data_IF_937789052351
#
_entry.id   IF_937789052351
#
_cell.length_a   1.000
_cell.length_b   1.000
_cell.length_c   1.000
_cell.angle_alpha   90.00
_cell.angle_beta   90.00
_cell.angle_gamma   90.00
#
_symmetry.space_group_name_H-M   'P 1'
#
loop_
_entity.id
_entity.type
_entity.pdbx_description
1 polymer ?
#
# COMPACT_ATOMS: atom_id res chain seq x y z
N UNK A 1 -10.73 -6.35 30.94
CA UNK A 1 -10.31 -5.78 29.14
C UNK A 1 -9.05 -6.00 29.23
N UNK A 2 -8.20 -6.65 28.79
CA UNK A 2 -6.56 -6.60 28.60
C UNK A 2 -6.13 -5.48 27.51
N UNK A 3 -5.83 -4.80 27.21
CA UNK A 3 -5.22 -3.60 26.64
C UNK A 3 -4.63 -4.50 25.45
N UNK A 4 -5.12 -3.42 24.01
CA UNK A 4 -4.65 -4.32 22.88
C UNK A 4 -3.26 -4.07 23.50
N UNK A 5 -2.11 -5.17 22.87
CA UNK A 5 -0.39 -4.69 23.18
C UNK A 5 0.43 -4.56 22.33
N UNK A 6 -0.15 -3.21 22.23
CA UNK A 6 1.13 -2.20 21.70
C UNK A 6 2.07 -2.40 21.75
N UNK A 7 2.83 -3.28 22.47
CA UNK A 7 4.17 -3.82 22.59
C UNK A 7 4.55 -4.44 21.37
N UNK A 8 3.44 -6.02 21.59
CA UNK A 8 3.56 -6.51 20.16
C UNK A 8 3.78 -6.18 18.72
N UNK A 9 2.75 -5.12 18.46
CA UNK A 9 2.73 -4.01 17.44
C UNK A 9 3.85 -3.67 16.94
N UNK A 10 4.43 -2.86 18.44
CA UNK A 10 5.22 -1.74 17.65
C UNK A 10 6.93 -3.12 17.29
N UNK A 11 7.31 -3.77 18.18
CA UNK A 11 8.23 -4.52 17.79
C UNK A 11 7.98 -5.40 16.46
N UNK A 12 6.57 -5.61 15.84
CA UNK A 12 6.49 -6.33 14.36
C UNK A 12 6.98 -5.07 13.26
N UNK A 13 6.34 -4.01 13.84
CA UNK A 13 6.90 -2.64 12.78
C UNK A 13 8.12 -2.81 12.90
N UNK A 14 9.34 -2.74 14.36
CA UNK A 14 10.37 -1.97 14.57
C UNK A 14 11.39 -3.20 13.35
N UNK A 15 10.76 -4.62 14.08
CA UNK A 15 11.96 -5.83 12.96
C UNK A 15 11.31 -5.62 11.55
N UNK A 16 9.92 -5.34 10.71
CA UNK A 16 9.71 -5.33 9.46
C UNK A 16 10.96 -4.07 8.68
N UNK A 17 10.87 -3.12 9.84
CA UNK A 17 11.16 -1.94 8.81
C UNK A 17 13.12 -2.29 8.53
N UNK A 18 13.33 -2.77 9.79
CA UNK A 18 14.74 -2.99 10.10
C UNK A 18 15.22 -4.24 9.20
N UNK A 19 14.42 -5.32 8.74
CA UNK A 19 14.55 -5.97 7.99
C UNK A 19 14.26 -5.40 6.06
N UNK A 20 13.55 -4.09 5.65
CA UNK A 20 13.47 -3.39 4.75
C UNK A 20 14.76 -2.61 4.46
N UNK A 21 14.92 -2.04 5.46
CA UNK A 21 16.02 -1.35 5.68
C UNK A 21 17.20 -1.81 4.78
N UNK A 22 17.65 -3.50 5.65
CA UNK A 22 18.52 -4.12 5.31
C UNK A 22 18.72 -4.58 3.88
N UNK A 23 17.14 -5.09 3.28
CA UNK A 23 17.26 -5.37 2.17
C UNK A 23 17.11 -4.27 1.12
N UNK A 24 17.46 -2.95 1.18
CA UNK A 24 17.42 -2.08 0.31
C UNK A 24 17.40 -1.88 -0.80
N UNK A 25 18.88 -2.86 -1.47
CA UNK A 25 19.85 -2.83 -2.10
C UNK A 25 18.59 -3.67 -3.30
N UNK A 26 17.91 -4.57 -2.47
CA UNK A 26 16.88 -5.71 -3.86
C UNK A 26 15.69 -4.81 -4.42
N UNK A 27 15.45 -3.74 -3.97
CA UNK A 27 14.49 -2.76 -4.39
C UNK A 27 14.70 -1.60 -5.86
N UNK A 28 16.44 -1.98 -5.73
CA UNK A 28 17.20 -1.01 -6.01
C UNK A 28 16.80 -1.56 -8.33
N UNK A 29 16.75 -0.47 -9.23
CA UNK A 29 16.05 -0.71 -10.50
C UNK A 29 17.41 -0.89 -11.34
N UNK A 30 17.63 -2.38 -11.82
CA UNK A 30 18.49 -2.75 -12.51
C UNK A 30 18.33 -2.16 -13.76
N UNK A 31 19.24 -2.70 -15.03
CA UNK A 31 19.28 -2.08 -16.42
C UNK A 31 18.26 -2.44 -17.29
N UNK A 32 17.29 -3.61 -16.40
CA UNK A 32 16.21 -4.53 -17.23
C UNK A 32 14.85 -3.07 -17.39
N UNK A 33 14.68 -2.47 -16.20
CA UNK A 33 13.76 -1.56 -16.02
C UNK A 33 13.72 -0.74 -16.58
N UNK A 34 14.28 -0.31 -18.22
CA UNK A 34 13.86 0.19 -18.74
C UNK A 34 14.05 -0.24 -20.51
N UNK A 35 14.20 -1.74 -20.60
CA UNK A 35 13.94 -2.96 -21.47
C UNK A 35 12.55 -2.62 -21.82
N UNK A 36 11.89 -2.85 -23.05
CA UNK A 36 10.56 -2.89 -23.49
C UNK A 36 10.21 -4.12 -23.30
N UNK A 37 10.62 -5.13 -22.67
CA UNK A 37 10.23 -7.06 -22.39
C UNK A 37 10.63 -6.46 -20.79
N UNK A 38 11.09 -5.46 -20.00
CA UNK A 38 11.11 -5.31 -18.76
C UNK A 38 9.80 -5.80 -17.74
N UNK A 39 9.87 -6.32 -17.54
CA UNK A 39 8.77 -7.49 -16.20
C UNK A 39 8.99 -5.81 -15.15
N UNK A 40 7.80 -4.93 -15.44
CA UNK A 40 7.14 -3.95 -14.21
C UNK A 40 7.10 -3.94 -13.23
N UNK A 41 6.26 -5.71 -13.07
CA UNK A 41 5.91 -6.18 -11.91
C UNK A 41 7.50 -6.86 -11.06
N UNK A 42 8.12 -6.95 -11.40
CA UNK A 42 9.39 -7.41 -10.73
C UNK A 42 10.75 -6.13 -10.73
N UNK A 43 10.14 -5.08 -11.08
CA UNK A 43 11.16 -3.77 -10.78
C UNK A 43 11.18 -3.04 -10.38
N UNK A 44 9.47 -1.81 -11.05
CA UNK A 44 8.97 -0.94 -10.47
C UNK A 44 8.11 -0.78 -9.34
N UNK A 45 7.42 -2.55 -9.35
CA UNK A 45 6.13 -2.44 -8.85
C UNK A 45 6.86 -2.68 -7.15
N UNK A 46 8.18 -3.19 -6.81
CA UNK A 46 8.85 -3.39 -5.68
C UNK A 46 9.27 -1.84 -5.02
N UNK A 47 9.67 -1.46 -5.96
CA UNK A 47 9.94 0.18 -5.72
C UNK A 47 8.95 1.02 -5.16
N UNK A 48 8.06 1.17 -6.24
CA UNK A 48 6.79 1.78 -5.83
C UNK A 48 5.82 1.42 -4.53
N UNK A 49 6.00 0.07 -4.26
CA UNK A 49 5.58 0.08 -3.09
C UNK A 49 6.30 0.24 -1.97
N UNK A 50 7.69 0.45 -1.86
CA UNK A 50 8.54 0.53 -1.25
C UNK A 50 8.64 2.04 -1.03
N UNK A 51 8.60 3.22 -1.58
CA UNK A 51 7.93 4.29 -1.70
C UNK A 51 6.98 4.75 -1.14
N UNK A 52 5.97 4.31 -1.50
CA UNK A 52 4.25 4.28 -0.99
C UNK A 52 4.64 4.12 0.58
N UNK A 53 4.73 2.68 1.13
CA UNK A 53 5.08 3.07 2.67
C UNK A 53 5.54 3.91 3.31
N UNK A 54 6.89 4.09 2.73
CA UNK A 54 7.82 5.04 3.36
C UNK A 54 6.88 6.44 3.14
N UNK A 55 6.71 6.94 1.82
CA UNK A 55 5.75 7.94 1.92
C UNK A 55 4.46 8.31 2.87
N UNK A 56 3.56 6.88 2.87
CA UNK A 56 2.24 7.26 3.75
C UNK A 56 2.88 7.42 5.49
N UNK A 57 3.60 6.28 5.50
CA UNK A 57 4.27 6.21 7.23
C UNK A 57 4.87 7.24 7.52
N UNK A 58 5.68 8.24 7.10
CA UNK A 58 6.03 9.56 7.17
C UNK A 58 5.30 10.56 7.79
N UNK A 59 4.42 10.72 7.35
CA UNK A 59 2.85 10.98 7.82
C UNK A 59 2.79 11.17 8.80
N UNK A 60 3.05 9.93 9.51
CA UNK A 60 2.41 9.82 10.79
C UNK A 60 3.09 10.04 11.77
N UNK A 61 4.68 10.34 11.44
CA UNK A 61 5.67 9.98 12.59
C UNK A 61 6.34 11.46 12.44
N UNK A 62 7.12 12.03 13.70
CA UNK A 62 6.93 13.15 13.88
C UNK A 62 9.17 13.23 13.33
N UNK A 63 9.61 14.45 13.13
CA UNK A 63 10.57 14.53 12.27
C UNK A 63 11.64 13.92 13.68
N UNK A 64 11.47 14.31 14.57
CA UNK A 64 12.43 13.58 16.10
C UNK A 64 12.17 11.85 16.24
N UNK A 65 11.12 11.33 15.56
CA UNK A 65 10.96 9.56 15.87
C UNK A 65 12.31 8.91 14.55
N UNK A 66 12.95 7.84 15.33
CA UNK A 66 14.07 7.48 14.60
C UNK A 66 13.32 6.50 13.18
N UNK A 67 11.93 6.32 13.51
CA UNK A 67 11.34 5.54 12.20
C UNK A 67 11.37 7.17 11.14
N UNK A 68 11.00 7.90 11.52
CA UNK A 68 10.66 9.33 10.21
C UNK A 68 12.34 9.50 9.48
N UNK A 69 12.91 9.15 10.41
CA UNK A 69 14.42 9.39 9.93
C UNK A 69 14.35 7.90 8.33
N UNK A 70 14.51 6.59 9.17
CA UNK A 70 14.68 5.18 8.49
C UNK A 70 13.32 5.71 7.14
N UNK A 71 12.22 5.51 7.31
CA UNK A 71 11.29 5.76 6.03
C UNK A 71 11.82 7.05 5.06
N UNK A 72 12.24 8.38 5.82
CA UNK A 72 13.06 9.51 4.78
C UNK A 72 13.91 8.60 4.02
N UNK A 73 14.45 8.06 4.79
CA UNK A 73 16.12 7.56 3.39
C UNK A 73 15.65 6.69 2.65
N UNK A 74 14.85 5.95 3.36
CA UNK A 74 14.46 4.82 2.25
C UNK A 74 13.37 5.11 0.78
N UNK A 75 12.50 6.03 1.13
CA UNK A 75 12.15 7.34 0.23
C UNK A 75 13.09 8.04 -0.83
N UNK A 76 14.21 8.94 -0.28
CA UNK A 76 14.80 9.53 -0.68
C UNK A 76 15.76 8.39 -1.68
N UNK A 77 16.31 7.08 -1.36
CA UNK A 77 16.50 6.03 -1.88
C UNK A 77 15.91 5.56 -3.11
N UNK A 78 14.55 5.35 -2.87
CA UNK A 78 13.59 4.92 -3.73
C UNK A 78 14.22 6.24 -4.90
N UNK A 79 13.74 7.65 -4.54
CA UNK A 79 13.89 8.39 -5.35
C UNK A 79 14.86 8.51 -6.17
N UNK A 80 16.57 8.49 -5.32
CA UNK A 80 17.53 8.35 -6.49
C UNK A 80 17.55 7.26 -7.91
N UNK A 81 17.12 5.85 -7.44
CA UNK A 81 16.55 4.94 -7.96
C UNK A 81 16.11 5.45 -9.59
N UNK A 82 15.16 6.46 -9.44
CA UNK A 82 14.50 6.64 -10.79
C UNK A 82 14.97 8.06 -11.34
N UNK A 83 16.44 8.14 -11.18
CA UNK A 83 17.11 9.45 -11.31
C UNK A 83 16.43 10.77 -11.21
N UNK A 84 15.81 10.53 -9.79
CA UNK A 84 15.16 11.60 -9.70
C UNK A 84 13.79 12.66 -10.79
N UNK A 85 13.64 11.36 -11.13
CA UNK A 85 12.01 11.36 -11.90
C UNK A 85 12.47 11.73 -13.39
N UNK A 86 13.93 11.41 -13.90
CA UNK A 86 14.15 11.39 -15.20
C UNK A 86 13.85 10.03 -15.76
N UNK A 87 14.07 8.71 -15.24
CA UNK A 87 13.60 7.86 -15.62
C UNK A 87 12.02 7.64 -15.86
N UNK A 88 10.93 8.08 -15.29
CA UNK A 88 9.93 8.23 -15.40
C UNK A 88 9.13 8.91 -17.14
N UNK A 89 10.26 9.94 -17.53
CA UNK A 89 10.12 10.80 -18.76
C UNK A 89 10.55 9.84 -19.61
N UNK A 90 11.84 9.06 -19.44
CA UNK A 90 12.23 8.54 -20.32
C UNK A 90 11.38 6.76 -21.15
N UNK A 91 10.86 6.46 -19.82
CA UNK A 91 9.41 4.90 -19.92
C UNK A 91 8.43 5.84 -20.89
N UNK A 92 8.03 6.83 -20.12
CA UNK A 92 6.22 7.59 -20.87
C UNK A 92 7.01 7.73 -22.56
N UNK A 93 8.09 8.01 -23.00
CA UNK A 93 8.35 7.94 -24.23
C UNK A 93 8.47 6.92 -24.60
N UNK A 94 8.57 5.87 -24.43
CA UNK A 94 9.32 4.21 -24.77
C UNK A 94 7.90 3.64 -24.86
N UNK A 95 6.37 3.86 -23.81
CA UNK A 95 5.26 3.54 -23.48
C UNK A 95 4.52 4.78 -23.08
N UNK A 96 4.10 5.46 -24.36
CA UNK A 96 3.44 6.53 -23.55
C UNK A 96 1.84 6.16 -23.25
N UNK A 97 1.25 4.60 -23.58
CA UNK A 97 0.08 4.57 -22.80
C UNK A 97 -0.31 3.67 -21.65
N UNK A 98 1.05 3.41 -21.20
CA UNK A 98 1.30 2.71 -19.79
C UNK A 98 1.46 3.17 -18.62
N UNK A 99 0.60 2.67 -17.65
CA UNK A 99 -0.07 3.93 -16.50
C UNK A 99 0.67 3.55 -15.26
N UNK A 100 1.40 2.44 -15.33
CA UNK A 100 2.09 2.14 -14.14
C UNK A 100 3.50 2.93 -13.80
N UNK A 101 4.22 3.91 -14.82
CA UNK A 101 5.31 5.31 -13.99
C UNK A 101 4.07 6.00 -13.78
N UNK A 102 3.38 6.82 -14.07
CA UNK A 102 2.46 7.46 -13.65
C UNK A 102 2.10 7.04 -12.22
N UNK A 103 1.62 5.82 -11.87
CA UNK A 103 1.26 5.18 -10.50
C UNK A 103 2.41 5.60 -9.88
N UNK A 104 3.25 4.45 -10.17
CA UNK A 104 4.52 4.81 -9.17
C UNK A 104 5.26 6.50 -9.03
N UNK A 105 5.24 6.99 -10.14
CA UNK A 105 5.46 9.15 -9.78
C UNK A 105 4.34 9.72 -8.67
N UNK A 106 3.25 9.17 -8.80
CA UNK A 106 2.18 10.19 -8.24
C UNK A 106 2.77 9.85 -6.51
N UNK A 107 3.03 8.91 -6.22
CA UNK A 107 3.53 8.60 -4.55
C UNK A 107 4.61 9.77 -4.85
N UNK A 108 5.90 9.56 -5.41
CA UNK A 108 6.77 10.66 -4.94
C UNK A 108 6.32 12.26 -5.03
N UNK A 109 5.64 12.64 -6.14
CA UNK A 109 4.71 13.89 -6.24
C UNK A 109 4.16 14.07 -5.23
N UNK A 110 3.01 13.26 -4.45
CA UNK A 110 2.35 13.99 -3.21
C UNK A 110 3.27 13.63 -2.18
N UNK A 111 4.53 13.36 -2.19
CA UNK A 111 5.76 13.67 -0.85
C UNK A 111 6.16 14.77 -1.37
N UNK A 112 6.16 15.58 -2.20
CA UNK A 112 6.86 16.63 -2.83
C UNK A 112 8.04 16.71 -3.60
N UNK A 113 8.60 15.55 -4.23
CA UNK A 113 9.38 15.54 -4.84
C UNK A 113 9.19 15.38 -6.31
N UNK A 114 9.47 15.79 -6.91
CA UNK A 114 8.82 16.56 -8.49
C UNK A 114 9.85 16.28 -9.08
N UNK A 115 9.18 16.41 -10.55
CA UNK A 115 10.08 16.38 -11.68
C UNK A 115 9.34 16.98 -12.58
N UNK A 116 9.40 18.35 -13.02
CA UNK A 116 8.52 19.00 -13.39
C UNK A 116 8.04 18.99 -15.47
N UNK A 117 9.67 18.15 -15.95
CA UNK A 117 9.75 17.91 -17.56
C UNK A 117 8.74 16.33 -17.68
N UNK A 118 8.77 15.47 -16.48
CA UNK A 118 7.57 14.36 -16.44
C UNK A 118 5.85 14.71 -16.66
N UNK A 119 6.23 15.74 -15.36
CA UNK A 119 4.67 16.40 -15.45
C UNK A 119 3.98 16.85 -16.50
N UNK A 120 4.97 17.57 -17.36
CA UNK A 120 4.43 18.23 -18.34
C UNK A 120 4.12 17.19 -19.53
N UNK A 121 5.46 16.10 -19.78
CA UNK A 121 4.79 14.97 -20.34
C UNK A 121 3.31 14.53 -20.70
N UNK A 122 3.17 14.20 -19.03
CA UNK A 122 2.19 12.87 -18.62
C UNK A 122 0.88 13.97 -18.53
N UNK A 123 0.95 15.34 -18.38
CA UNK A 123 -0.13 15.97 -18.96
C UNK A 123 -0.59 16.07 -20.13
N UNK A 124 0.65 16.18 -21.25
CA UNK A 124 0.60 16.08 -22.49
C UNK A 124 -0.51 14.57 -22.93
N UNK A 125 0.09 13.21 -22.79
CA UNK A 125 -0.44 12.51 -22.98
C UNK A 125 -1.97 11.93 -22.14
N UNK A 126 -2.27 11.99 -21.07
CA UNK A 126 -3.33 12.31 -20.39
C UNK A 126 -4.41 13.12 -21.09
N UNK A 127 -3.81 14.08 -21.77
CA UNK A 127 -5.27 14.95 -22.66
C UNK A 127 -5.38 13.96 -23.86
N UNK A 128 -4.65 13.10 -24.27
CA UNK A 128 -5.14 12.21 -25.32
C UNK A 128 -6.67 11.36 -25.42
N UNK A 129 -7.22 11.10 -26.47
CA UNK A 129 -8.20 10.61 -26.52
C UNK A 129 -7.69 8.98 -26.10
N UNK A 130 -6.57 8.38 -26.58
CA UNK A 130 -6.22 7.04 -26.47
C UNK A 130 -5.61 6.55 -24.84
N UNK A 131 -5.83 7.42 -24.10
CA UNK A 131 -5.25 7.82 -22.63
C UNK A 131 -6.60 7.80 -22.05
N UNK A 132 -7.33 8.71 -21.92
CA UNK A 132 -8.66 8.56 -21.73
C UNK A 132 -9.90 7.33 -21.65
N UNK A 133 -9.40 6.79 -23.10
CA UNK A 133 -10.65 5.94 -23.18
C UNK A 133 -9.36 3.80 -23.06
N UNK A 134 -8.15 4.26 -22.49
CA UNK A 134 -7.66 2.91 -22.06
C UNK A 134 -8.37 1.91 -21.33
N UNK A 135 -8.95 1.22 -21.65
CA UNK A 135 -9.84 -0.33 -20.97
C UNK A 135 -8.31 -0.33 -19.81
N UNK A 136 -9.27 -0.26 -18.61
CA UNK A 136 -8.94 -0.32 -17.26
C UNK A 136 -9.57 -1.24 -16.36
N UNK A 137 -9.07 -2.46 -15.30
CA UNK A 137 -9.93 -2.89 -14.28
C UNK A 137 -10.65 -1.76 -13.31
N UNK A 138 -11.97 -2.17 -12.63
CA UNK A 138 -12.62 -0.81 -12.15
C UNK A 138 -11.18 -0.30 -10.69
N UNK A 139 -10.90 -0.89 -10.31
CA UNK A 139 -10.09 -0.96 -8.93
C UNK A 139 -8.61 -0.01 -9.40
N UNK A 140 -7.88 -0.93 -10.76
CA UNK A 140 -6.99 0.42 -11.45
C UNK A 140 -7.52 1.51 -11.51
N UNK A 141 -8.78 1.70 -11.91
CA UNK A 141 -9.13 2.87 -12.27
C UNK A 141 -9.25 4.19 -11.53
N UNK A 142 -8.87 3.53 -9.84
CA UNK A 142 -9.39 4.25 -8.83
C UNK A 142 -7.43 4.52 -8.71
N UNK A 143 -7.31 3.81 -8.96
CA UNK A 143 -5.32 4.53 -8.20
C UNK A 143 -5.17 5.17 -9.43
N UNK A 144 -5.60 5.40 -11.13
CA UNK A 144 -5.07 6.02 -11.94
C UNK A 144 -5.71 7.66 -11.58
N UNK A 145 -6.65 7.67 -11.02
CA UNK A 145 -7.16 8.92 -11.22
C UNK A 145 -6.68 9.77 -9.72
N UNK A 146 -6.57 8.95 -8.91
CA UNK A 146 -5.63 8.93 -7.51
C UNK A 146 -4.11 9.91 -8.40
N UNK A 147 -3.73 8.95 -8.77
CA UNK A 147 -2.14 9.35 -9.45
C UNK A 147 -2.22 10.58 -9.93
N UNK A 148 -2.92 10.96 -10.96
CA UNK A 148 -3.82 11.75 -12.05
C UNK A 148 -3.51 12.82 -11.04
N UNK A 149 -4.85 13.10 -9.95
CA UNK A 149 -4.93 14.08 -8.40
C UNK A 149 -3.25 14.46 -8.37
N UNK A 150 -2.48 13.42 -7.57
CA UNK A 150 -1.01 14.00 -7.18
C UNK A 150 0.04 14.46 -8.05
N UNK A 151 -0.32 13.95 -9.37
CA UNK A 151 0.72 14.33 -10.61
C UNK A 151 0.16 15.80 -10.86
N UNK A 152 -0.94 16.61 -10.22
CA UNK A 152 -1.49 17.63 -11.29
C UNK A 152 -2.20 17.86 -12.34
N UNK A 153 -2.47 16.61 -12.58
CA UNK A 153 -3.56 16.21 -14.00
C UNK A 153 -4.71 16.14 -13.10
N UNK A 154 -5.64 17.07 -13.43
CA UNK A 154 -6.76 17.36 -13.69
C UNK A 154 -7.84 16.91 -14.30
N UNK A 155 -8.67 16.49 -14.19
CA UNK A 155 -9.86 15.81 -14.40
C UNK A 155 -11.55 15.76 -14.07
N UNK A 156 -12.33 15.90 -14.91
CA UNK A 156 -13.85 15.86 -14.37
C UNK A 156 -14.34 15.07 -13.98
N UNK A 157 -14.01 13.86 -14.37
CA UNK A 157 -14.31 12.56 -13.81
C UNK A 157 -14.58 12.41 -12.55
N UNK A 158 -15.88 11.54 -12.31
CA UNK A 158 -16.19 11.40 -10.13
C UNK A 158 -15.74 10.19 -10.11
N UNK A 159 -14.75 10.39 -8.89
CA UNK A 159 -14.60 8.90 -8.11
C UNK A 159 -15.59 7.98 -7.43
N UNK A 160 -16.86 8.60 -7.55
CA UNK A 160 -18.35 7.88 -7.01
C UNK A 160 -18.27 6.59 -8.30
N UNK A 161 -18.17 7.36 -9.49
CA UNK A 161 -18.25 6.68 -10.62
C UNK A 161 -17.71 5.44 -11.05
N UNK A 162 -16.48 5.51 -10.91
CA UNK A 162 -15.55 4.48 -10.85
C UNK A 162 -15.42 3.40 -9.55
N UNK A 163 -15.92 4.05 -8.34
CA UNK A 163 -16.31 3.36 -7.34
C UNK A 163 -17.37 2.38 -7.34
N UNK A 164 -18.26 2.43 -7.80
CA UNK A 164 -19.67 2.13 -8.42
C UNK A 164 -19.04 1.17 -9.22
N UNK A 165 -18.47 0.51 -10.02
CA UNK A 165 -17.90 -0.33 -10.98
C UNK A 165 -16.87 -1.52 -10.25
N UNK A 166 -16.60 -1.22 -9.03
CA UNK A 166 -15.87 -1.50 -8.42
C UNK A 166 -16.31 -3.55 -7.88
N UNK A 167 -16.27 -3.99 -7.63
CA UNK A 167 -16.78 -5.45 -6.20
C UNK A 167 -17.17 -4.88 -4.99
N UNK A 168 -16.15 -3.67 -4.58
CA UNK A 168 -16.48 -3.57 -2.98
C UNK A 168 -17.77 -2.64 -3.00
N UNK A 169 -17.44 -1.44 -3.88
CA UNK A 169 -18.93 -0.64 -4.80
C UNK A 169 -20.24 -1.24 -5.02
N UNK A 170 -19.97 -2.52 -5.15
CA UNK A 170 -21.27 -3.00 -5.35
C UNK A 170 -22.11 -3.68 -3.80
N UNK A 171 -21.43 -3.83 -2.92
CA UNK A 171 -21.93 -3.94 -1.74
C UNK A 171 -22.13 -5.35 -1.82
N UNK A 172 -21.28 -6.89 -2.10
CA UNK A 172 -21.87 -7.70 -2.82
C UNK A 172 -22.15 -8.36 -1.62
N UNK A 173 -22.60 -9.53 -1.54
CA UNK A 173 -22.32 -10.90 -0.02
C UNK A 173 -21.07 -11.18 0.05
N UNK A 174 -20.95 -11.12 1.74
CA UNK A 174 -19.27 -11.40 2.07
C UNK A 174 -19.20 -12.50 1.96
N UNK A 175 -19.68 -13.33 1.74
CA UNK A 175 -19.68 -15.25 1.59
C UNK A 175 -18.56 -14.81 0.12
N UNK A 176 -19.03 -14.18 -0.90
CA UNK A 176 -18.41 -14.56 -2.14
C UNK A 176 -16.90 -13.74 -2.58
N UNK A 177 -16.34 -13.52 -1.06
CA UNK A 177 -14.89 -13.07 -1.39
C UNK A 177 -13.59 -14.60 -1.45
N UNK A 178 -13.32 -14.31 -2.77
CA UNK A 178 -12.29 -14.83 -3.01
C UNK A 178 -10.77 -14.02 -2.73
N UNK A 179 -9.37 -14.74 -3.09
CA UNK A 179 -8.13 -13.82 -2.60
C UNK A 179 -8.14 -12.79 -4.36
N UNK A 180 -8.62 -12.67 -4.64
CA UNK A 180 -8.48 -11.73 -5.80
C UNK A 180 -9.66 -10.77 -5.88
N UNK A 181 -10.82 -10.76 -5.27
CA UNK A 181 -11.49 -9.63 -4.75
C UNK A 181 -11.28 -9.39 -3.13
N UNK A 182 -10.42 -10.34 -2.21
CA UNK A 182 -9.87 -9.68 -1.26
C UNK A 182 -8.67 -8.32 -1.72
N UNK A 183 -7.60 -9.06 -3.03
CA UNK A 183 -6.63 -7.85 -3.03
C UNK A 183 -7.33 -6.82 -3.35
N UNK A 184 -8.15 -6.53 -4.13
CA UNK A 184 -9.32 -5.91 -5.04
C UNK A 184 -10.12 -4.70 -3.67
N UNK A 185 -10.66 -5.45 -3.13
CA UNK A 185 -11.28 -4.53 -2.15
C UNK A 185 -10.02 -3.63 -1.04
N UNK A 186 -9.01 -4.28 -0.70
CA UNK A 186 -7.73 -3.57 -0.01
C UNK A 186 -7.28 -2.45 -0.88
N UNK A 187 -7.30 -2.60 -2.63
CA UNK A 187 -6.81 -1.23 -3.21
C UNK A 187 -8.13 -0.50 -2.90
N UNK A 188 -8.95 -0.52 -3.06
CA UNK A 188 -10.32 0.00 -3.67
C UNK A 188 -10.38 0.96 -2.23
N UNK A 189 -10.31 0.74 -0.84
CA UNK A 189 -9.84 1.55 0.18
C UNK A 189 -8.68 2.28 0.46
N UNK A 190 -7.37 1.38 0.31
CA UNK A 190 -6.38 2.18 0.13
C UNK A 190 -6.93 3.62 -1.23
N UNK A 191 -7.21 3.34 -2.23
CA UNK A 191 -7.29 4.28 -3.01
C UNK A 191 -8.21 5.51 -2.58
N UNK A 192 -9.75 5.34 -1.60
CA UNK A 192 -10.63 6.27 -1.17
C UNK A 192 -10.16 6.81 -0.25
N UNK A 193 -9.27 6.25 0.46
CA UNK A 193 -8.36 7.19 1.46
C UNK A 193 -7.45 7.22 1.67
N UNK A 194 -6.75 7.49 0.32
CA UNK A 194 -5.22 8.10 0.64
C UNK A 194 -3.92 7.08 0.98
N UNK A 195 -4.24 6.00 1.32
CA UNK A 195 -3.63 5.11 1.84
C UNK A 195 -3.71 5.29 3.09
N UNK A 196 -4.53 5.51 3.86
CA UNK A 196 -5.35 5.68 5.57
C UNK A 196 -5.08 7.34 5.93
N UNK A 197 -4.73 8.02 5.15
CA UNK A 197 -4.61 9.20 5.33
C UNK A 197 -6.17 10.33 5.45
N UNK A 198 -7.02 9.65 4.91
CA UNK A 198 -8.45 10.31 4.62
C UNK A 198 -9.41 9.43 5.28
N UNK A 199 -9.67 8.99 6.30
CA UNK A 199 -11.08 8.14 6.72
C UNK A 199 -12.11 8.14 6.22
N UNK A 200 -12.22 9.82 6.49
CA UNK A 200 -13.73 10.51 6.26
C UNK A 200 -14.04 10.43 5.03
N UNK A 201 -13.25 9.45 3.36
CA UNK A 201 -13.61 9.83 2.34
C UNK A 201 -14.14 8.46 1.75
N UNK A 202 -14.07 7.32 3.15
CA UNK A 202 -15.05 6.39 2.96
C UNK A 202 -16.38 6.74 2.83
N UNK A 203 -17.40 5.93 2.27
CA UNK A 203 -19.04 6.21 2.00
C UNK A 203 -19.14 5.64 3.29
N UNK A 204 -20.25 5.71 3.95
CA UNK A 204 -20.85 5.28 5.12
C UNK A 204 -21.68 3.84 5.05
N UNK A 205 -21.97 4.01 3.67
CA UNK A 205 -22.46 2.59 3.63
C UNK A 205 -21.27 1.40 3.44
N UNK A 206 -20.32 1.75 3.15
CA UNK A 206 -19.25 0.90 2.70
C UNK A 206 -18.48 1.48 3.92
N UNK A 207 -18.30 1.70 5.07
CA UNK A 207 -17.68 1.91 6.20
C UNK A 207 -18.45 0.64 7.00
N UNK A 208 -19.88 0.68 7.24
CA UNK A 208 -20.49 -0.22 7.44
C UNK A 208 -20.47 -1.35 7.52
N UNK A 209 -19.83 -2.02 6.31
CA UNK A 209 -20.23 -2.60 5.41
C UNK A 209 -19.18 -3.74 6.07
N UNK A 210 -17.67 -2.98 5.76
CA UNK A 210 -16.31 -3.22 6.09
C UNK A 210 -16.20 -3.72 7.47
N UNK A 211 -16.88 -2.64 8.11
CA UNK A 211 -16.57 -2.40 9.78
C UNK A 211 -17.49 -4.01 10.16
N UNK A 212 -18.51 -4.65 9.51
CA UNK A 212 -19.51 -5.81 9.96
C UNK A 212 -18.66 -7.36 9.39
N UNK A 213 -17.83 -6.88 8.04
CA UNK A 213 -17.18 -8.19 7.38
C UNK A 213 -15.89 -8.50 7.67
N UNK A 214 -15.01 -7.50 7.93
CA UNK A 214 -13.79 -7.44 8.51
C UNK A 214 -13.08 -8.28 9.06
N UNK A 215 -13.61 -8.15 10.33
CA UNK A 215 -13.63 -9.25 11.46
C UNK A 215 -12.81 -10.64 10.88
N UNK A 216 -14.32 -11.29 10.27
CA UNK A 216 -14.25 -12.52 9.55
C UNK A 216 -13.36 -13.25 8.52
N UNK A 217 -13.30 -11.78 7.88
CA UNK A 217 -12.02 -11.99 6.83
C UNK A 217 -10.62 -12.23 6.94
N UNK A 218 -10.36 -11.21 7.82
CA UNK A 218 -8.95 -11.48 8.50
C UNK A 218 -8.83 -12.15 9.46
N UNK A 219 -9.56 -12.92 10.48
CA UNK A 219 -10.05 -14.35 10.97
C UNK A 219 -8.96 -15.50 10.02
N UNK A 220 -10.38 -15.55 9.13
CA UNK A 220 -10.16 -16.65 7.35
C UNK A 220 -9.21 -16.46 7.14
N UNK A 221 -8.09 -15.27 6.72
CA UNK A 221 -6.90 -15.21 5.72
C UNK A 221 -6.34 -15.73 6.97
N UNK A 222 -5.86 -15.24 8.56
CA UNK A 222 -4.68 -15.40 8.95
C UNK A 222 -5.02 -16.86 9.53
N UNK A 223 -5.78 -17.66 9.54
CA UNK A 223 -5.93 -19.12 9.39
C UNK A 223 -5.34 -19.67 8.52
N UNK A 224 -5.62 -19.54 7.24
CA UNK A 224 -5.33 -19.96 5.88
C UNK A 224 -3.91 -19.57 5.95
N UNK A 225 -3.04 -18.90 6.67
CA UNK A 225 -2.08 -18.32 6.59
C UNK A 225 -1.51 -17.37 5.57
N UNK A 226 -2.82 -16.15 5.10
CA UNK A 226 -2.47 -15.66 3.91
C UNK A 226 -1.85 -14.04 4.75
N UNK A 227 -0.73 -14.63 5.14
CA UNK A 227 -0.09 -12.92 5.65
C UNK A 227 -0.15 -11.41 5.11
N UNK A 228 0.28 -11.65 3.76
CA UNK A 228 0.18 -10.58 3.18
C UNK A 228 -1.59 -9.84 2.73
N UNK A 229 -2.07 -10.61 2.67
CA UNK A 229 -3.60 -10.42 2.70
C UNK A 229 -4.65 -9.57 3.91
N UNK A 230 -3.88 -10.38 5.45
CA UNK A 230 -4.07 -10.54 6.53
C UNK A 230 -3.40 -8.85 7.04
N UNK A 231 -2.35 -8.80 6.34
CA UNK A 231 -2.09 -7.73 6.45
C UNK A 231 -2.86 -6.40 6.04
N UNK A 232 -3.04 -6.28 4.73
CA UNK A 232 -4.03 -5.53 4.03
C UNK A 232 -5.45 -4.83 4.44
N UNK A 233 -5.66 -6.43 5.11
CA UNK A 233 -7.39 -5.68 5.68
C UNK A 233 -6.90 -5.42 7.16
N UNK A 234 -5.36 -5.35 7.46
CA UNK A 234 -5.32 -4.14 9.01
C UNK A 234 -5.03 -3.30 8.31
N UNK A 235 -4.24 -2.53 7.42
CA UNK A 235 -4.57 -1.15 6.98
C UNK A 235 -5.96 -0.68 7.10
N UNK A 236 -6.68 -1.74 6.03
CA UNK A 236 -8.50 -1.67 5.83
C UNK A 236 -8.65 -1.01 7.10
N UNK A 237 -8.86 -1.97 7.91
CA UNK A 237 -9.50 -1.51 9.66
C UNK A 237 -8.50 -0.28 10.28
N UNK A 238 -7.93 -0.16 9.80
CA UNK A 238 -7.10 0.93 10.40
C UNK A 238 -7.18 2.89 9.58
N UNK A 239 -7.71 2.35 8.05
CA UNK A 239 -8.14 2.89 7.40
C UNK A 239 -9.49 4.08 8.00
N UNK A 240 -10.28 3.32 8.28
CA UNK A 240 -12.04 3.35 8.37
C UNK A 240 -12.38 4.27 9.42
N UNK A 241 -13.57 4.86 9.14
CA UNK A 241 -14.14 6.15 10.11
C UNK A 241 -14.41 5.52 11.50
N UNK A 242 -14.24 5.63 12.53
CA UNK A 242 -14.55 5.19 13.88
C UNK A 242 -13.31 4.23 14.40
N UNK A 243 -13.90 4.04 15.84
CA UNK A 243 -13.00 2.97 16.37
C UNK A 243 -12.20 1.95 15.73
N UNK A 244 -11.59 1.69 16.60
CA UNK A 244 -10.57 0.23 16.05
C UNK A 244 -11.69 -0.92 16.63
N UNK A 245 -11.05 -1.98 16.44
CA UNK A 245 -11.98 -2.93 16.92
C UNK A 245 -10.84 -3.90 18.03
N UNK A 246 -11.14 -3.60 19.23
CA UNK A 246 -9.72 -4.01 20.10
C UNK A 246 -9.85 -5.67 20.03
N UNK A 247 -10.68 -6.32 19.94
CA UNK A 247 -10.67 -8.01 19.82
C UNK A 247 -10.02 -8.23 18.50
N UNK A 248 -10.51 -7.72 17.87
CA UNK A 248 -9.99 -8.52 16.54
C UNK A 248 -8.23 -8.23 16.14
N UNK A 249 -7.81 -6.81 16.93
CA UNK A 249 -6.60 -6.69 17.02
C UNK A 249 -5.71 -7.47 18.05
N UNK A 250 -6.50 -8.26 19.09
CA UNK A 250 -5.49 -8.97 20.40
C UNK A 250 -5.76 -10.10 19.81
N UNK A 251 -6.04 -10.83 18.59
CA UNK A 251 -6.43 -12.09 18.23
C UNK A 251 -5.15 -11.29 16.71
N UNK A 252 -5.33 -10.39 16.57
CA UNK A 252 -4.51 -10.72 14.81
C UNK A 252 -2.77 -10.58 15.02
N UNK A 253 -2.53 -9.30 16.32
CA UNK A 253 -1.08 -9.12 15.89
C UNK A 253 -0.62 -10.10 16.93
N UNK A 254 -0.54 -10.89 17.65
CA UNK A 254 0.04 -12.06 18.17
C UNK A 254 0.15 -13.02 17.22
N UNK A 255 -0.73 -13.15 15.97
CA UNK A 255 -0.78 -14.39 14.79
C UNK A 255 0.56 -13.94 13.58
N UNK A 256 0.36 -12.63 13.11
CA UNK A 256 1.65 -12.23 12.96
C UNK A 256 2.99 -12.46 13.08
N UNK A 257 2.50 -11.47 14.29
CA UNK A 257 4.28 -11.72 15.30
C UNK A 257 4.72 -13.31 15.43
N UNK A 258 3.88 -13.59 15.46
CA UNK A 258 4.38 -15.30 15.28
C UNK A 258 4.53 -15.81 13.77
N UNK A 259 3.96 -15.24 12.84
CA UNK A 259 4.44 -15.39 11.79
C UNK A 259 5.64 -14.78 11.27
N UNK A 260 5.89 -13.85 12.22
CA UNK A 260 7.21 -12.84 11.83
C UNK A 260 8.38 -13.84 11.60
N UNK A 261 9.25 -14.20 11.00
CA UNK A 261 10.80 -14.43 10.90
C UNK A 261 11.76 -13.50 11.76
N UNK A 262 12.88 -14.31 12.63
CA UNK A 262 14.19 -13.61 13.42
C UNK A 262 14.33 -12.38 12.39
N UNK A 263 14.77 -12.56 11.08
CA UNK A 263 15.18 -11.30 10.71
C UNK A 263 14.21 -10.05 10.37
N UNK A 264 12.81 -10.29 10.52
CA UNK A 264 12.10 -9.57 10.38
C UNK A 264 11.05 -9.56 9.01
N UNK A 265 11.26 -10.27 8.70
CA UNK A 265 10.65 -11.08 7.00
C UNK A 265 9.28 -11.15 7.59
N UNK A 266 8.39 -11.59 6.62
CA UNK A 266 6.83 -11.65 6.76
C UNK A 266 7.14 -12.54 5.36
N UNK A 267 6.27 -13.92 5.52
CA UNK A 267 6.01 -14.74 4.62
C UNK A 267 5.08 -13.93 3.65
N UNK A 268 4.88 -14.28 2.19
CA UNK A 268 3.52 -13.99 2.06
C UNK A 268 2.52 -14.89 2.28
N UNK A 269 2.42 -16.29 2.10
CA UNK A 269 1.73 -17.37 2.39
C UNK A 269 2.48 -18.05 3.38
N UNK A 270 1.97 -19.14 3.90
CA UNK A 270 2.15 -20.25 4.65
C UNK A 270 2.03 -21.01 6.08
N UNK A 271 2.20 -21.99 6.88
CA UNK A 271 2.60 -21.48 7.78
C UNK A 271 3.50 -20.90 8.30
N UNK A 272 3.21 -20.58 9.56
CA UNK A 272 4.21 -19.12 10.62
C UNK A 272 5.74 -20.09 10.48
N UNK A 273 6.62 -19.43 10.86
CA UNK A 273 8.23 -19.84 11.01
C UNK A 273 8.26 -20.89 12.22
N UNK A 274 8.50 -22.29 11.89
CA UNK A 274 9.04 -23.40 12.62
C UNK A 274 8.90 -24.51 11.50
N UNK A 275 8.60 -24.30 10.42
CA UNK A 275 7.99 -25.44 9.45
C UNK A 275 9.03 -25.43 8.12
N UNK A 276 9.47 -24.03 7.86
CA UNK A 276 10.45 -24.18 6.81
C UNK A 276 12.03 -22.83 6.81
N UNK A 277 12.73 -22.98 5.35
CA UNK A 277 13.65 -22.04 5.62
C UNK A 277 12.94 -20.61 4.94
N UNK A 278 13.62 -19.24 5.75
CA UNK A 278 13.21 -18.21 5.28
C UNK A 278 13.10 -17.92 3.86
N UNK A 279 11.79 -17.52 3.42
CA UNK A 279 11.46 -16.88 2.13
C UNK A 279 12.43 -16.29 1.48
N UNK A 280 12.65 -15.98 0.25
CA UNK A 280 13.34 -15.10 -0.60
C UNK A 280 12.86 -13.78 -0.62
N UNK A 281 13.42 -12.78 -1.03
CA UNK A 281 12.87 -11.85 -1.07
C UNK A 281 11.59 -11.55 -1.84
N UNK A 282 11.45 -11.56 -3.43
CA UNK A 282 10.15 -11.77 -3.82
C UNK A 282 8.91 -12.75 -3.03
N UNK A 283 9.16 -13.34 -2.43
CA UNK A 283 8.11 -14.32 -1.25
C UNK A 283 7.98 -13.42 -0.29
N UNK A 284 8.80 -12.36 0.03
CA UNK A 284 8.59 -11.91 1.60
C UNK A 284 8.62 -10.38 1.54
N UNK A 285 8.43 -9.74 0.27
CA UNK A 285 9.23 -7.99 1.08
C UNK A 285 7.82 -7.50 0.92
N UNK A 286 6.71 -7.94 -0.03
CA UNK A 286 5.57 -7.14 0.05
C UNK A 286 4.83 -7.06 1.32
N UNK A 287 4.78 -8.40 1.55
CA UNK A 287 3.63 -8.97 3.07
C UNK A 287 4.85 -8.09 4.32
N UNK A 288 6.19 -7.97 4.30
CA UNK A 288 6.48 -7.09 5.26
C UNK A 288 6.47 -5.98 5.14
N UNK A 289 6.10 -5.30 4.40
CA UNK A 289 6.08 -3.48 3.43
C UNK A 289 4.79 -3.54 4.17
N UNK A 290 3.61 -4.76 3.95
CA UNK A 290 2.18 -4.02 4.35
C UNK A 290 2.25 -4.59 6.12
N UNK A 291 3.22 -5.75 6.55
CA UNK A 291 3.14 -5.86 8.21
C UNK A 291 3.22 -4.74 8.95
N UNK A 292 4.67 -3.80 8.07
CA UNK A 292 5.46 -2.22 8.46
C UNK A 292 4.06 -1.31 8.59
N UNK A 293 3.55 -1.14 7.27
CA UNK A 293 2.63 -0.19 7.28
C UNK A 293 1.50 -0.35 8.08
N UNK A 294 1.05 -1.12 8.62
CA UNK A 294 0.11 -1.79 9.09
C UNK A 294 -0.11 -1.42 10.61
N UNK A 295 1.24 -1.59 11.24
CA UNK A 295 1.72 -1.80 12.25
C UNK A 295 1.63 -0.31 12.52
N UNK A 296 1.82 0.75 11.55
CA UNK A 296 2.40 2.10 11.90
C UNK A 296 1.17 2.79 11.62
N UNK A 297 0.22 2.49 11.27
CA UNK A 297 -1.14 2.99 10.98
C UNK A 297 -2.29 2.57 12.42
N UNK A 298 -2.17 1.56 12.72
CA UNK A 298 -2.31 0.92 13.57
C UNK A 298 -2.21 1.62 15.18
N UNK A 299 -0.86 1.95 15.27
CA UNK A 299 -0.33 2.89 16.56
C UNK A 299 -0.75 4.32 16.22
N UNK A 300 -0.34 4.69 15.47
CA UNK A 300 -1.35 6.52 15.22
C UNK A 300 -2.50 6.30 15.59
N UNK A 301 -3.72 5.33 15.07
CA UNK A 301 -4.89 5.11 15.24
C UNK A 301 -5.44 5.03 16.96
N UNK A 302 -4.81 4.06 17.48
CA UNK A 302 -5.06 4.13 18.86
C UNK A 302 -4.17 4.88 19.82
N UNK A 303 -3.12 5.76 19.45
CA UNK A 303 -2.54 7.09 19.51
C UNK A 303 -3.38 8.24 19.71
N UNK A 304 -4.30 8.51 18.65
CA UNK A 304 -5.67 9.26 18.73
C UNK A 304 -6.88 8.92 19.27
N UNK A 305 -7.29 7.53 19.79
CA UNK A 305 -7.92 7.17 20.45
C UNK A 305 -8.25 7.41 22.01
N UNK A 306 -6.65 7.64 22.44
CA UNK A 306 -6.52 8.12 23.79
C UNK A 306 -6.84 9.83 23.86
N UNK A 307 -7.72 9.92 24.97
CA UNK A 307 -8.27 11.33 25.37
C UNK A 307 -6.96 11.58 26.63
N UNK A 308 -6.10 12.56 26.37
CA UNK A 308 -5.21 13.37 27.21
C UNK A 308 -6.14 13.69 28.59
#
# INVERSE_FOLDING_TARGET
MTAVDVRTILEVRSAAFAWVSAHRGDFALGDEALTADGHADRTWKPLGELALTCASVRQYTAPSDPLHACVSELLDFAWQQTGRGELFLHLQQLEPFATYPLEVYSVFAGAGLRHAGYEAAAATVASTRGWRLTEQEPTRRLGILGAERHSGIHRPEPAEQALGRTWLGGLPEPWTLERSSGYALTHVVFHLTDWGRTADRVPADLAAYLTHWLPSWLDTCLDAGMWDLGCELLIVAASLPGPLDEAMLQDAWPRIARAQHDSGALPVEGPGPGAGFEPDFPHSYHSTLMAAFAAALTVERLGQGVPG
#
